data_IF_004219989761
#
_entry.id   IF_004219989761
#
_cell.length_a   1.000
_cell.length_b   1.000
_cell.length_c   1.000
_cell.angle_alpha   90.00
_cell.angle_beta   90.00
_cell.angle_gamma   90.00
#
_symmetry.space_group_name_H-M   'P 1'
#
loop_
_entity.id
_entity.type
_entity.pdbx_description
1 polymer ?
#
# COMPACT_ATOMS: atom_id res chain seq x y z
N UNK A 1 36.93 -22.55 44.44
CA UNK A 1 36.13 -22.23 44.77
C UNK A 1 36.27 -20.84 44.06
N UNK A 2 35.93 -20.67 42.90
CA UNK A 2 35.91 -19.74 41.64
C UNK A 2 34.77 -20.28 39.83
N UNK A 3 35.09 -21.74 40.31
CA UNK A 3 34.32 -22.19 38.56
C UNK A 3 33.04 -22.36 39.03
N UNK A 4 32.47 -22.60 39.91
CA UNK A 4 30.42 -22.33 40.01
C UNK A 4 29.98 -21.47 40.09
N UNK A 5 30.65 -20.32 40.19
CA UNK A 5 29.75 -18.96 40.34
C UNK A 5 29.56 -18.11 38.60
N UNK A 6 30.29 -19.16 37.88
CA UNK A 6 30.58 -18.01 36.38
C UNK A 6 29.56 -19.08 35.95
N UNK A 7 29.71 -20.21 36.10
CA UNK A 7 28.15 -21.59 35.37
C UNK A 7 26.68 -20.78 35.80
N UNK A 8 26.88 -20.49 36.97
CA UNK A 8 25.47 -20.14 37.40
C UNK A 8 24.63 -18.49 36.86
N UNK A 9 25.93 -17.68 36.42
CA UNK A 9 25.21 -16.32 36.26
C UNK A 9 25.31 -16.51 34.67
N UNK A 10 25.82 -17.48 33.69
CA UNK A 10 25.05 -17.25 32.59
C UNK A 10 24.27 -17.94 31.56
N UNK A 11 23.25 -18.89 32.78
CA UNK A 11 22.36 -18.85 32.58
C UNK A 11 21.11 -18.29 33.27
N UNK A 12 21.69 -17.56 33.93
CA UNK A 12 20.06 -16.79 34.79
C UNK A 12 19.79 -15.27 33.59
N UNK A 13 20.77 -14.99 32.87
CA UNK A 13 20.77 -13.99 31.76
C UNK A 13 19.90 -14.43 30.15
N UNK A 14 20.63 -15.84 30.24
CA UNK A 14 19.90 -16.44 29.03
C UNK A 14 18.61 -16.83 29.08
N UNK A 15 18.25 -17.12 30.31
CA UNK A 15 16.42 -17.03 30.79
C UNK A 15 16.06 -15.91 30.81
N UNK A 16 16.46 -14.93 31.40
CA UNK A 16 15.94 -13.28 31.69
C UNK A 16 15.87 -12.76 29.92
N UNK A 17 16.83 -13.24 29.28
CA UNK A 17 16.62 -12.72 27.78
C UNK A 17 15.47 -13.60 27.13
N UNK A 18 15.45 -14.55 26.87
CA UNK A 18 14.50 -15.39 26.63
C UNK A 18 13.09 -14.84 27.33
N UNK A 19 12.93 -14.55 28.35
CA UNK A 19 11.24 -14.38 28.70
C UNK A 19 11.30 -12.76 28.55
N UNK A 20 12.10 -11.82 28.19
CA UNK A 20 11.70 -10.17 27.90
C UNK A 20 11.60 -10.49 26.28
N UNK A 21 12.19 -11.21 25.41
CA UNK A 21 11.71 -11.73 24.00
C UNK A 21 10.66 -11.85 24.27
N UNK A 22 10.33 -12.80 24.94
CA UNK A 22 9.05 -13.99 25.01
C UNK A 22 7.54 -12.48 25.24
N UNK A 23 7.87 -12.13 26.16
CA UNK A 23 7.34 -10.80 26.97
C UNK A 23 6.90 -9.86 25.89
N UNK A 24 8.19 -9.20 25.00
CA UNK A 24 8.39 -7.84 24.01
C UNK A 24 7.30 -8.40 22.95
N UNK A 25 7.64 -10.28 22.60
CA UNK A 25 6.47 -10.95 21.57
C UNK A 25 4.66 -11.02 22.24
N UNK A 26 4.75 -10.88 23.39
CA UNK A 26 3.83 -11.20 23.97
C UNK A 26 2.88 -9.85 24.75
N UNK A 27 3.64 -8.68 24.98
CA UNK A 27 2.99 -7.44 25.25
C UNK A 27 2.64 -6.83 23.76
N UNK A 28 2.92 -7.38 22.50
CA UNK A 28 2.45 -6.56 21.82
C UNK A 28 0.73 -7.18 21.14
N UNK A 29 0.34 -7.80 22.60
CA UNK A 29 -1.36 -7.89 22.10
C UNK A 29 -2.04 -6.77 21.72
N UNK A 30 -1.96 -7.45 20.45
CA UNK A 30 -3.28 -6.48 19.69
C UNK A 30 -3.28 -5.24 19.41
N UNK A 31 -2.58 -4.69 18.90
CA UNK A 31 -2.61 -3.08 18.40
C UNK A 31 -3.94 -3.40 17.65
N UNK A 32 -5.03 -2.85 18.32
CA UNK A 32 -6.58 -2.68 17.79
C UNK A 32 -6.45 -2.32 15.78
N UNK A 33 -6.70 -3.36 15.31
CA UNK A 33 -6.70 -3.36 14.09
C UNK A 33 -7.79 -1.91 13.46
N UNK A 34 -7.33 -1.37 12.73
CA UNK A 34 -8.10 -0.16 12.57
C UNK A 34 -8.20 0.08 10.82
N UNK A 35 -8.84 0.06 10.37
CA UNK A 35 -9.47 0.57 8.92
C UNK A 35 -9.39 1.86 8.90
N UNK A 36 -8.83 2.54 7.83
CA UNK A 36 -9.18 4.19 7.27
C UNK A 36 -10.90 3.82 7.02
N UNK A 37 -11.24 5.20 6.52
CA UNK A 37 -13.01 5.66 7.23
C UNK A 37 -13.07 5.67 5.52
N UNK A 38 -14.37 4.77 5.43
CA UNK A 38 -14.68 4.89 3.85
C UNK A 38 -16.20 5.07 3.82
N UNK A 39 -16.34 6.03 3.30
CA UNK A 39 -17.72 6.83 3.04
C UNK A 39 -19.17 6.38 1.80
N UNK A 40 -18.22 6.32 0.82
CA UNK A 40 -17.86 5.84 -0.96
C UNK A 40 -18.60 7.12 -1.64
N UNK A 41 -18.16 8.42 -0.47
CA UNK A 41 -18.25 10.20 -1.73
C UNK A 41 -17.06 10.26 -2.25
N UNK A 42 -17.75 10.93 -3.29
CA UNK A 42 -16.96 11.98 -4.74
C UNK A 42 -17.30 13.20 -4.58
N UNK A 43 -16.41 13.98 -4.08
CA UNK A 43 -14.80 13.30 -4.12
C UNK A 43 -14.66 12.96 -3.03
N UNK A 44 -13.76 12.09 -2.48
CA UNK A 44 -13.35 11.72 -1.19
C UNK A 44 -12.94 12.92 -0.15
N UNK A 45 -13.37 12.80 1.08
CA UNK A 45 -13.55 13.61 1.98
C UNK A 45 -12.37 13.80 3.15
N UNK A 46 -11.69 14.41 3.50
CA UNK A 46 -10.61 14.57 4.51
C UNK A 46 -10.79 13.49 5.39
N UNK A 47 -10.05 13.38 5.69
CA UNK A 47 -9.40 11.94 6.62
C UNK A 47 -10.27 10.73 6.08
N UNK A 48 -11.04 10.58 4.59
CA UNK A 48 -11.24 9.14 4.34
C UNK A 48 -10.76 8.81 3.25
N UNK A 49 -10.83 7.30 3.01
CA UNK A 49 -10.30 6.68 1.55
C UNK A 49 -10.44 6.27 0.65
N UNK A 50 -10.56 6.05 -0.56
CA UNK A 50 -10.99 5.73 -1.73
C UNK A 50 -11.57 4.08 -1.41
N UNK A 51 -12.14 3.62 -2.05
CA UNK A 51 -12.80 1.86 -2.40
C UNK A 51 -11.38 1.05 -2.43
N UNK A 52 -10.64 1.83 -3.72
CA UNK A 52 -9.30 0.90 -3.90
C UNK A 52 -8.32 0.87 -2.66
N UNK A 53 -8.23 1.84 -1.95
CA UNK A 53 -7.45 1.65 -0.71
C UNK A 53 -7.88 1.28 0.60
N UNK A 54 -9.04 1.23 0.73
CA UNK A 54 -10.05 0.19 1.75
C UNK A 54 -9.35 -1.17 0.99
N UNK A 55 -9.87 -1.72 0.23
CA UNK A 55 -9.72 -2.55 -0.07
C UNK A 55 -8.47 -3.47 0.04
N UNK A 56 -7.11 -2.55 -0.58
CA UNK A 56 -5.86 -2.74 0.03
C UNK A 56 -5.77 -3.30 0.95
N UNK A 57 -5.95 -2.07 2.60
CA UNK A 57 -6.11 -2.47 3.32
C UNK A 57 -6.87 -3.78 3.89
N UNK A 58 -7.66 -4.12 3.46
CA UNK A 58 -8.46 -5.40 3.58
C UNK A 58 -7.62 -6.42 3.25
N UNK A 59 -7.43 -6.62 2.19
CA UNK A 59 -6.36 -7.42 1.73
C UNK A 59 -5.08 -7.90 2.32
N UNK A 60 -4.64 -6.61 2.70
CA UNK A 60 -3.64 -6.79 4.11
C UNK A 60 -3.03 -6.95 5.32
N UNK A 61 -4.67 -7.31 5.75
CA UNK A 61 -4.92 -7.91 7.42
C UNK A 61 -5.97 -8.61 7.15
N UNK A 62 -6.32 -9.40 6.41
CA UNK A 62 -7.14 -10.80 5.91
C UNK A 62 -6.09 -11.79 6.39
N UNK A 63 -4.72 -11.42 5.71
CA UNK A 63 -3.46 -12.31 6.09
C UNK A 63 -2.91 -12.67 7.61
N UNK A 64 -3.21 -12.00 8.07
CA UNK A 64 -2.60 -11.78 9.29
C UNK A 64 -3.72 -12.02 10.36
N UNK A 65 -5.10 -11.27 10.39
CA UNK A 65 -6.11 -11.00 11.32
C UNK A 65 -6.88 -12.50 11.28
N UNK A 66 -7.87 -12.59 12.15
CA UNK A 66 -8.86 -12.99 12.53
C UNK A 66 -10.38 -12.44 11.43
N UNK A 67 -10.98 -13.89 10.43
CA UNK A 67 -12.12 -12.91 10.02
C UNK A 67 -13.19 -12.29 10.60
N UNK A 68 -13.09 -12.41 11.75
CA UNK A 68 -14.07 -11.59 13.27
C UNK A 68 -13.56 -10.34 13.45
N UNK A 69 -12.11 -10.11 13.30
CA UNK A 69 -11.37 -8.99 13.99
C UNK A 69 -11.43 -8.20 12.67
N UNK A 70 -11.08 -8.92 11.36
CA UNK A 70 -11.28 -8.12 10.28
C UNK A 70 -12.59 -6.86 9.52
N UNK A 71 -13.93 -8.68 9.83
CA UNK A 71 -15.23 -7.84 9.35
C UNK A 71 -15.53 -6.55 11.41
N UNK A 72 -14.92 -6.91 12.39
CA UNK A 72 -15.37 -5.79 13.16
C UNK A 72 -14.81 -4.35 12.68
N UNK A 73 -13.48 -4.60 12.48
CA UNK A 73 -12.78 -2.96 11.66
C UNK A 73 -13.56 -2.45 10.28
N UNK A 74 -13.87 -3.45 9.50
CA UNK A 74 -14.38 -2.98 8.64
C UNK A 74 -15.92 -2.07 9.24
N UNK A 75 -16.49 -2.63 9.97
CA UNK A 75 -17.41 -2.11 10.08
C UNK A 75 -18.02 -0.86 10.61
N UNK A 76 -16.40 -0.66 11.65
CA UNK A 76 -15.94 0.38 11.94
C UNK A 76 -15.69 1.57 11.32
N UNK A 77 -15.10 1.00 10.03
CA UNK A 77 -14.56 2.11 8.91
C UNK A 77 -15.13 2.59 8.33
N UNK A 78 -16.40 1.75 8.00
CA UNK A 78 -17.33 2.10 6.79
C UNK A 78 -18.49 3.26 7.30
N UNK A 79 -18.92 4.16 6.58
CA UNK A 79 -20.12 5.46 6.98
C UNK A 79 -20.82 5.62 5.76
N UNK A 80 -21.69 6.89 6.19
CA UNK A 80 -22.46 7.38 5.00
C UNK A 80 -23.08 6.21 4.70
N UNK A 81 -22.82 6.06 2.46
CA UNK A 81 -23.56 5.25 2.12
C UNK A 81 -23.31 3.98 1.72
N UNK A 82 -21.40 3.52 1.91
CA UNK A 82 -21.23 2.45 2.36
C UNK A 82 -21.71 1.21 3.43
N UNK A 83 -21.87 1.85 4.96
CA UNK A 83 -22.21 1.94 5.63
C UNK A 83 -23.72 1.67 5.77
N UNK A 84 -24.30 2.00 4.95
CA UNK A 84 -25.69 1.67 4.64
C UNK A 84 -26.46 0.60 4.17
N UNK A 85 -25.41 0.24 3.34
CA UNK A 85 -25.16 -0.94 2.28
C UNK A 85 -24.85 -2.05 2.95
N UNK A 86 -23.68 -2.39 3.95
CA UNK A 86 -23.25 -3.42 4.60
C UNK A 86 -24.49 -3.40 5.79
N UNK A 87 -25.45 -2.78 6.13
CA UNK A 87 -26.47 -2.70 7.20
C UNK A 87 -27.88 -3.50 6.53
N UNK A 88 -27.69 -3.15 4.98
CA UNK A 88 -28.82 -4.26 4.40
C UNK A 88 -28.64 -5.31 4.34
N UNK A 89 -27.35 -5.79 4.14
CA UNK A 89 -26.92 -7.43 4.12
C UNK A 89 -27.29 -8.22 5.42
N UNK A 90 -26.77 -9.74 5.20
CA UNK A 90 -27.48 -10.91 6.30
C UNK A 90 -26.06 -10.38 7.36
N UNK A 91 -26.52 -10.45 8.83
CA UNK A 91 -25.63 -10.05 9.72
C UNK A 91 -24.63 -11.23 9.97
N UNK A 92 -24.24 -12.26 9.32
CA UNK A 92 -23.79 -13.46 8.75
C UNK A 92 -22.82 -12.93 7.66
N UNK A 93 -23.01 -12.57 6.95
CA UNK A 93 -22.28 -11.77 6.00
C UNK A 93 -20.84 -11.70 6.15
N UNK A 94 -19.66 -12.50 5.01
CA UNK A 94 -18.32 -12.94 5.32
C UNK A 94 -17.90 -11.60 5.05
N UNK A 95 -15.97 -11.14 5.28
CA UNK A 95 -15.61 -10.54 4.66
C UNK A 95 -15.52 -10.06 3.46
N UNK A 96 -15.33 -11.08 2.66
CA UNK A 96 -15.45 -11.07 0.88
C UNK A 96 -17.12 -10.56 0.71
N UNK A 97 -18.26 -11.30 0.94
CA UNK A 97 -19.32 -10.75 0.88
C UNK A 97 -19.34 -9.73 0.63
N UNK A 98 -19.14 -8.49 2.27
CA UNK A 98 -18.81 -7.48 2.07
C UNK A 98 -18.19 -6.87 1.28
N UNK A 99 -16.97 -7.40 0.97
CA UNK A 99 -16.02 -6.32 -0.53
C UNK A 99 -16.47 -6.27 -1.56
N UNK A 100 -17.36 -7.38 -2.05
CA UNK A 100 -17.79 -8.03 -3.36
C UNK A 100 -19.01 -6.78 -3.19
N UNK A 101 -20.06 -6.45 -2.63
CA UNK A 101 -20.88 -5.65 -2.55
C UNK A 101 -20.51 -4.06 -2.13
N UNK A 102 -19.17 -3.60 -1.76
CA UNK A 102 -18.98 -2.93 -1.71
C UNK A 102 -17.89 -2.46 -3.03
N UNK A 103 -17.81 -3.43 -4.08
CA UNK A 103 -16.77 -3.30 -5.16
C UNK A 103 -17.65 -3.03 -6.27
N UNK A 104 -19.13 -3.72 -6.15
CA UNK A 104 -20.19 -3.61 -7.25
C UNK A 104 -20.70 -2.28 -7.29
N UNK A 105 -21.03 -1.47 -6.41
CA UNK A 105 -21.28 -0.44 -5.69
C UNK A 105 -20.27 0.93 -5.87
N UNK A 106 -19.04 1.06 -5.25
CA UNK A 106 -17.77 1.93 -5.19
C UNK A 106 -16.73 1.40 -6.03
N UNK A 107 -16.63 0.35 -6.16
CA UNK A 107 -15.50 -0.32 -7.19
C UNK A 107 -15.09 0.48 -8.48
N UNK A 108 -13.78 0.91 -8.92
CA UNK A 108 -13.60 1.43 -10.38
C UNK A 108 -13.57 0.70 -11.50
N UNK A 109 -15.11 1.05 -12.37
CA UNK A 109 -15.33 0.20 -12.99
C UNK A 109 -14.65 0.48 -14.72
N UNK A 110 -13.54 1.48 -14.66
CA UNK A 110 -12.85 1.82 -15.65
C UNK A 110 -12.13 0.25 -16.33
N UNK A 111 -12.33 -0.06 -17.19
CA UNK A 111 -11.32 -1.30 -17.88
C UNK A 111 -9.66 -1.20 -17.45
N UNK A 112 -9.07 -2.21 -18.08
CA UNK A 112 -7.90 -2.62 -17.81
C UNK A 112 -6.86 -1.74 -18.73
N UNK A 113 -7.96 -1.79 -20.25
CA UNK A 113 -7.37 -0.40 -21.28
C UNK A 113 -7.22 0.45 -21.19
N UNK A 114 -8.46 1.09 -20.05
CA UNK A 114 -8.82 2.80 -19.79
C UNK A 114 -7.32 2.32 -18.61
N UNK A 115 -7.35 1.96 -18.02
CA UNK A 115 -6.43 2.40 -16.50
C UNK A 115 -5.23 2.24 -17.25
N UNK A 116 -4.50 1.23 -18.05
CA UNK A 116 -3.39 1.27 -18.80
C UNK A 116 -2.93 2.30 -19.79
N UNK A 117 -4.35 2.95 -20.42
CA UNK A 117 -3.94 3.99 -21.48
C UNK A 117 -3.80 5.27 -20.05
N UNK A 118 -4.06 5.77 -19.08
CA UNK A 118 -4.08 6.59 -18.47
C UNK A 118 -2.68 6.52 -17.54
N UNK A 119 -1.79 5.54 -17.32
CA UNK A 119 -0.75 5.15 -16.98
C UNK A 119 -0.10 5.42 -18.09
N UNK A 120 -0.05 5.09 -19.28
CA UNK A 120 0.70 5.21 -20.68
C UNK A 120 0.97 6.69 -21.11
N UNK A 121 0.09 7.49 -20.62
CA UNK A 121 -0.70 8.76 -20.97
C UNK A 121 -0.39 9.82 -20.55
N UNK A 122 0.14 9.49 -18.85
CA UNK A 122 0.68 10.22 -17.40
C UNK A 122 1.74 10.87 -18.00
N UNK A 123 1.34 12.24 -17.67
CA UNK A 123 3.06 13.19 -17.78
C UNK A 123 3.22 14.14 -16.15
N UNK A 124 3.87 14.59 -16.07
CA UNK A 124 3.94 15.35 -14.64
C UNK A 124 3.09 16.69 -14.89
N UNK A 125 3.00 17.34 -13.76
CA UNK A 125 1.92 18.13 -14.08
C UNK A 125 2.19 19.16 -13.52
N UNK A 126 1.88 20.75 -14.13
CA UNK A 126 2.60 22.12 -14.12
C UNK A 126 3.20 22.45 -12.68
N UNK A 127 2.55 21.99 -12.00
CA UNK A 127 2.86 22.58 -10.06
C UNK A 127 3.06 21.02 -9.80
N UNK A 128 3.63 19.68 -10.05
CA UNK A 128 3.85 19.00 -9.53
C UNK A 128 5.17 18.68 -8.98
N UNK A 129 5.22 18.25 -8.25
CA UNK A 129 6.99 17.60 -7.69
C UNK A 129 7.62 16.75 -8.16
N UNK A 130 8.79 16.49 -8.31
CA UNK A 130 9.09 14.93 -8.66
C UNK A 130 8.71 13.92 -7.85
N UNK A 131 8.61 14.47 -6.57
CA UNK A 131 8.22 12.96 -5.56
C UNK A 131 6.58 12.65 -5.73
N UNK A 132 5.79 13.80 -5.54
CA UNK A 132 4.02 13.55 -6.11
C UNK A 132 4.04 12.82 -7.48
N UNK A 133 4.92 13.10 -8.70
CA UNK A 133 4.87 12.66 -10.13
C UNK A 133 5.19 10.96 -9.64
N UNK A 134 6.09 11.16 -9.26
CA UNK A 134 6.23 9.36 -8.64
C UNK A 134 5.41 8.86 -7.70
N UNK A 135 4.97 9.55 -7.03
CA UNK A 135 4.08 8.84 -6.43
C UNK A 135 2.53 8.40 -6.76
N UNK A 136 2.19 9.56 -8.03
CA UNK A 136 1.11 9.18 -8.99
C UNK A 136 1.18 7.98 -9.81
N UNK A 137 2.14 8.40 -10.29
CA UNK A 137 2.71 7.10 -11.18
C UNK A 137 2.93 5.36 -10.87
N UNK A 138 3.44 5.48 -9.44
CA UNK A 138 3.26 4.02 -8.68
C UNK A 138 1.84 3.81 -8.41
N UNK A 139 1.03 5.07 -8.03
CA UNK A 139 -0.64 4.09 -8.35
C UNK A 139 -0.91 4.33 -9.11
N UNK A 140 -1.19 5.12 -10.24
CA UNK A 140 -1.44 4.37 -11.97
C UNK A 140 -1.43 2.79 -11.89
N UNK A 141 0.38 2.65 -11.99
CA UNK A 141 0.53 1.10 -12.10
C UNK A 141 0.56 0.25 -11.04
N UNK A 142 0.07 0.45 -10.20
CA UNK A 142 -0.28 -0.27 -9.09
C UNK A 142 -1.92 -0.75 -9.65
N UNK A 143 -2.96 0.44 -9.83
CA UNK A 143 -4.27 -0.21 -10.62
C UNK A 143 -4.11 -1.11 -11.34
N UNK A 144 -3.22 -0.68 -12.72
CA UNK A 144 -3.05 -1.58 -13.75
C UNK A 144 -3.01 -3.38 -13.42
N UNK A 145 -1.66 -3.00 -12.35
CA UNK A 145 -1.39 -4.22 -11.96
C UNK A 145 -2.44 -5.82 -11.06
N UNK A 146 -3.04 -4.66 -10.14
CA UNK A 146 -4.16 -5.46 -9.77
C UNK A 146 -5.09 -6.29 -10.82
N UNK A 147 -5.45 -5.97 -11.75
CA UNK A 147 -6.44 -6.70 -13.14
C UNK A 147 -4.96 -7.39 -14.09
N UNK A 148 -3.94 -7.23 -13.96
CA UNK A 148 -2.94 -7.87 -15.24
C UNK A 148 -1.73 -8.92 -14.36
N UNK A 149 -1.72 -9.89 -15.22
CA UNK A 149 -0.78 -11.04 -15.14
C UNK A 149 0.58 -10.59 -15.30
N UNK A 150 0.60 -8.83 -15.07
CA UNK A 150 2.36 -8.84 -14.91
C UNK A 150 3.40 -9.38 -14.41
N UNK A 151 4.63 -9.56 -14.95
CA UNK A 151 5.54 -9.83 -13.53
C UNK A 151 6.62 -8.85 -13.39
N UNK A 152 6.92 -9.06 -11.79
CA UNK A 152 7.63 -7.80 -11.09
C UNK A 152 8.64 -6.67 -11.68
N UNK A 153 9.09 -7.77 -13.14
CA UNK A 153 10.18 -6.77 -14.24
C UNK A 153 9.96 -5.90 -15.06
N UNK A 154 8.44 -6.05 -15.56
CA UNK A 154 7.60 -5.99 -16.69
C UNK A 154 7.05 -4.61 -15.75
N UNK A 155 6.81 -4.83 -14.62
CA UNK A 155 6.03 -3.32 -13.42
C UNK A 155 7.21 -2.74 -13.89
N UNK A 156 8.82 -3.17 -12.97
CA UNK A 156 9.43 -1.77 -12.75
C UNK A 156 10.16 -1.26 -14.04
N UNK A 157 9.98 -2.01 -14.71
CA UNK A 157 10.59 -1.09 -16.23
C UNK A 157 9.31 -0.25 -16.83
N UNK A 158 8.29 -0.79 -16.79
CA UNK A 158 6.77 0.11 -17.10
C UNK A 158 7.43 1.61 -16.30
N UNK A 159 7.23 1.42 -14.95
CA UNK A 159 7.05 1.99 -14.30
C UNK A 159 8.46 3.47 -14.46
N UNK A 160 9.76 2.44 -14.58
CA UNK A 160 10.67 3.58 -15.06
C UNK A 160 11.25 4.16 -15.86
N UNK A 161 10.55 3.37 -17.27
CA UNK A 161 10.36 4.21 -18.78
C UNK A 161 9.47 5.15 -18.62
N UNK A 162 8.24 5.24 -17.60
CA UNK A 162 6.94 5.94 -17.76
C UNK A 162 7.23 7.50 -17.07
N UNK A 163 8.07 7.14 -15.68
CA UNK A 163 8.40 8.09 -14.82
C UNK A 163 9.06 9.27 -15.44
N UNK A 164 10.58 8.65 -16.22
CA UNK A 164 11.52 9.49 -17.68
C UNK A 164 10.82 10.09 -18.61
N UNK A 165 9.94 9.24 -19.05
CA UNK A 165 9.48 9.54 -20.32
C UNK A 165 8.54 11.17 -20.03
N UNK A 166 7.47 11.08 -18.95
CA UNK A 166 6.40 11.91 -17.79
C UNK A 166 7.13 12.88 -17.88
N UNK A 167 8.11 13.14 -17.69
CA UNK A 167 8.88 14.46 -16.60
C UNK A 167 8.94 15.60 -17.42
N UNK A 168 8.74 16.91 -17.16
CA UNK A 168 8.19 17.70 -18.02
C UNK A 168 8.96 18.93 -17.80
N UNK A 169 10.42 18.88 -17.28
CA UNK A 169 11.27 19.51 -17.17
C UNK A 169 12.44 18.99 -18.22
N UNK A 170 12.72 19.22 -19.33
CA UNK A 170 13.91 18.77 -20.51
C UNK A 170 15.11 19.52 -20.45
N UNK A 171 15.72 19.70 -19.18
CA UNK A 171 17.20 19.84 -18.91
C UNK A 171 16.98 18.79 -17.64
N UNK A 172 16.37 18.40 -17.04
CA UNK A 172 16.16 17.37 -15.99
C UNK A 172 16.46 16.13 -16.75
N UNK A 173 15.62 16.04 -17.61
CA UNK A 173 15.53 14.50 -18.57
C UNK A 173 16.73 14.66 -19.39
N UNK A 174 17.63 15.47 -19.62
CA UNK A 174 18.54 15.66 -20.32
C UNK A 174 19.87 15.58 -19.40
N UNK A 175 19.63 15.80 -18.22
CA UNK A 175 21.19 15.70 -17.40
C UNK A 175 20.89 13.88 -16.05
N UNK A 176 19.62 13.93 -16.44
CA UNK A 176 19.54 12.24 -15.89
C UNK A 176 19.95 11.00 -17.38
N UNK A 177 19.63 11.36 -18.33
CA UNK A 177 19.36 10.56 -19.62
C UNK A 177 20.44 9.26 -19.77
N UNK A 178 21.76 9.68 -19.47
CA UNK A 178 23.17 8.32 -18.47
C UNK A 178 22.16 7.31 -17.47
N UNK A 179 21.81 7.84 -16.26
CA UNK A 179 21.12 7.22 -15.44
C UNK A 179 19.99 6.50 -16.13
N UNK A 180 19.08 6.91 -17.15
CA UNK A 180 17.95 6.09 -17.93
C UNK A 180 18.61 5.17 -18.67
N UNK A 181 19.58 5.53 -19.56
CA UNK A 181 19.74 4.57 -20.59
C UNK A 181 20.70 3.82 -20.04
N UNK A 182 21.35 3.64 -18.78
CA UNK A 182 22.14 2.80 -18.05
C UNK A 182 21.34 1.67 -17.45
N UNK A 183 19.77 1.49 -18.04
CA UNK A 183 19.33 0.35 -16.82
C UNK A 183 19.29 0.53 -15.56
N UNK A 184 19.48 1.42 -14.79
CA UNK A 184 19.28 1.53 -13.30
C UNK A 184 18.13 1.60 -12.80
N UNK A 185 17.51 0.66 -11.57
CA UNK A 185 16.04 0.87 -11.40
C UNK A 185 15.26 2.18 -11.17
N UNK A 186 14.31 1.85 -10.80
CA UNK A 186 13.65 3.32 -10.52
C UNK A 186 13.81 4.25 -9.70
N UNK A 187 14.43 3.15 -8.65
CA UNK A 187 14.74 4.03 -7.26
C UNK A 187 15.72 5.49 -7.77
N UNK A 188 16.67 4.70 -8.39
CA UNK A 188 18.00 5.20 -8.38
C UNK A 188 17.72 6.56 -9.16
N UNK A 189 17.00 6.10 -10.11
CA UNK A 189 16.09 7.46 -11.26
C UNK A 189 15.73 8.52 -10.62
N UNK A 190 14.90 7.66 -9.66
CA UNK A 190 13.94 8.95 -9.14
C UNK A 190 14.60 9.73 -7.49
N UNK A 191 15.91 8.87 -7.51
CA UNK A 191 17.06 9.64 -6.37
C UNK A 191 17.56 10.84 -7.19
N UNK A 192 18.41 10.22 -8.28
CA UNK A 192 18.98 10.94 -9.21
C UNK A 192 18.46 12.79 -9.64
N UNK A 193 17.15 12.54 -10.13
CA UNK A 193 16.03 13.31 -10.10
C UNK A 193 15.86 14.20 -9.64
N UNK A 194 16.29 13.69 -7.95
CA UNK A 194 16.21 14.83 -7.02
C UNK A 194 17.25 15.56 -6.74
N UNK A 195 18.53 15.17 -7.10
CA UNK A 195 19.66 15.75 -6.95
C UNK A 195 20.20 16.88 -7.82
N UNK A 196 19.20 17.11 -9.23
CA UNK A 196 19.66 18.06 -9.82
C UNK A 196 18.30 19.03 -9.88
N UNK A 197 18.02 19.03 -8.99
CA UNK A 197 16.51 19.65 -8.61
C UNK A 197 17.08 20.82 -7.56
#
# INVERSE_FOLDING_TARGET
MLEREKHSMEFEDSDNFVLHRQRSYQDNAYEKLNLSAFSGAVPVPKNEVSFEDLKLEVDNVKVIYSQNTVKQSLRKALRGQAKRKMLHMKPEATVEEIMSELDDNFGNVASIDTMLSKFLMAEQEQNETISEWGLRIEELLLHVTRKTRLDEHEKKDMLRKRFWRGLRNEELKNATRVHFESKLTYEYLKAATRTYW
#
